data_IF_630284635244
#
_entry.id   IF_630284635244
#
_cell.length_a   1.000
_cell.length_b   1.000
_cell.length_c   1.000
_cell.angle_alpha   90.00
_cell.angle_beta   90.00
_cell.angle_gamma   90.00
#
_symmetry.space_group_name_H-M   'P 1'
#
loop_
_entity.id
_entity.type
_entity.pdbx_description
1 polymer ?
#
# COMPACT_ATOMS: atom_id res chain seq x y z
N UNK A 1 -2.83 26.10 -5.20
CA UNK A 1 -3.17 24.81 -5.57
C UNK A 1 -4.14 23.90 -4.70
N UNK A 2 -5.14 23.19 -4.93
CA UNK A 2 -6.46 22.15 -4.43
C UNK A 2 -4.71 20.74 -4.47
N UNK A 3 -5.61 19.97 -3.42
CA UNK A 3 -5.47 18.67 -3.60
C UNK A 3 -5.78 17.68 -4.87
N UNK A 4 -5.15 16.52 -5.22
CA UNK A 4 -5.91 15.77 -6.46
C UNK A 4 -6.13 14.41 -5.55
N UNK A 5 -6.99 14.01 -6.15
CA UNK A 5 -7.82 13.17 -5.52
C UNK A 5 -7.87 11.54 -6.11
N UNK A 6 -7.36 10.30 -5.98
CA UNK A 6 -7.17 8.95 -7.20
C UNK A 6 -7.84 7.67 -6.40
N UNK A 7 -8.91 7.23 -7.30
CA UNK A 7 -9.09 5.62 -6.86
C UNK A 7 -9.00 5.07 -7.89
N UNK A 8 -8.03 3.77 -7.35
CA UNK A 8 -7.48 2.55 -8.63
C UNK A 8 -8.92 2.19 -8.99
N UNK A 9 -10.17 2.08 -8.74
CA UNK A 9 -10.92 1.39 -9.09
C UNK A 9 -12.77 2.67 -8.71
N UNK A 10 -12.66 3.41 -9.64
CA UNK A 10 -13.74 4.83 -9.48
C UNK A 10 -15.68 3.98 -9.34
N UNK A 11 -15.38 2.85 -9.51
CA UNK A 11 -16.42 2.03 -9.06
C UNK A 11 -16.70 1.99 -7.67
N UNK A 12 -15.78 1.68 -6.53
CA UNK A 12 -15.46 1.31 -5.35
C UNK A 12 -14.91 2.26 -4.72
N UNK A 13 -15.44 3.09 -4.27
CA UNK A 13 -15.43 4.45 -3.15
C UNK A 13 -15.19 4.27 -1.62
N UNK A 14 -14.01 3.71 -1.07
CA UNK A 14 -14.37 3.89 0.51
C UNK A 14 -15.10 5.06 0.93
N UNK A 15 -15.98 4.47 2.15
CA UNK A 15 -16.60 5.59 2.94
C UNK A 15 -14.98 6.13 4.20
N UNK A 16 -15.40 7.62 4.12
CA UNK A 16 -14.58 8.65 4.82
C UNK A 16 -12.98 8.77 4.54
N UNK A 17 -12.46 7.86 3.64
CA UNK A 17 -10.98 8.29 2.81
C UNK A 17 -10.97 8.43 1.90
N UNK A 18 -9.71 8.64 1.28
CA UNK A 18 -9.54 8.86 -0.27
C UNK A 18 -8.13 7.40 -0.12
N UNK A 19 -8.14 6.75 -1.61
CA UNK A 19 -7.62 5.98 -1.55
C UNK A 19 -5.78 6.53 -1.61
N UNK A 20 -5.91 7.56 -2.64
CA UNK A 20 -4.27 7.99 -2.49
C UNK A 20 -5.03 10.01 -2.95
N UNK A 21 -3.68 10.79 -2.22
CA UNK A 21 -3.82 11.88 -2.80
C UNK A 21 -2.38 12.66 -3.07
N UNK A 22 -2.43 13.14 -4.36
CA UNK A 22 -1.52 14.10 -4.61
C UNK A 22 -1.53 15.81 -4.26
N UNK A 23 -0.35 15.92 -3.92
CA UNK A 23 -0.27 17.75 -4.06
C UNK A 23 1.41 18.03 -4.63
N UNK A 24 1.79 18.79 -5.80
CA UNK A 24 2.63 18.57 -6.57
C UNK A 24 3.36 17.61 -7.11
N UNK A 25 4.21 17.20 -6.35
CA UNK A 25 5.24 15.69 -6.68
C UNK A 25 5.25 14.95 -5.42
N UNK A 26 4.32 15.16 -4.31
CA UNK A 26 4.01 14.02 -3.35
C UNK A 26 2.71 13.65 -3.90
N UNK A 27 2.94 11.81 -3.48
CA UNK A 27 1.46 11.18 -3.30
C UNK A 27 1.72 10.58 -2.05
N UNK A 28 0.12 11.00 -1.32
CA UNK A 28 -0.24 10.27 -0.03
C UNK A 28 -0.82 8.84 -0.12
N UNK A 29 -0.59 7.75 -0.02
CA UNK A 29 -1.17 6.67 0.56
C UNK A 29 -1.78 6.34 1.29
N UNK A 30 -3.32 6.33 1.51
CA UNK A 30 -4.35 5.94 2.12
C UNK A 30 -3.21 4.49 3.36
N UNK A 31 -3.50 4.27 4.34
CA UNK A 31 -3.32 2.82 4.84
C UNK A 31 -4.16 1.82 3.91
N UNK A 32 -3.50 1.09 3.11
CA UNK A 32 -3.87 -0.54 2.89
C UNK A 32 -3.77 -1.64 3.58
N UNK A 33 -5.14 -2.09 3.65
CA UNK A 33 -5.08 -3.70 4.25
C UNK A 33 -5.33 -4.62 3.18
N UNK A 34 -5.43 -5.90 3.92
CA UNK A 34 -4.79 -7.12 2.82
C UNK A 34 -6.56 -7.94 2.61
N UNK A 35 -7.65 -6.59 2.13
CA UNK A 35 -8.51 -7.16 0.79
C UNK A 35 -7.94 -7.25 -0.25
N UNK A 36 -9.06 -7.91 -1.27
CA UNK A 36 -8.28 -8.24 -2.96
C UNK A 36 -10.11 -7.06 -3.17
N UNK A 37 -9.97 -6.95 -4.78
CA UNK A 37 -10.98 -6.12 -5.39
C UNK A 37 -12.30 -6.51 -4.79
N UNK A 38 -12.29 -7.69 -4.66
CA UNK A 38 -14.07 -8.03 -4.04
C UNK A 38 -14.37 -7.39 -2.98
N UNK A 39 -13.11 -6.88 -1.71
CA UNK A 39 -13.26 -6.84 -0.09
C UNK A 39 -13.40 -8.43 0.19
N UNK A 40 -12.50 -8.87 -0.06
CA UNK A 40 -12.46 -9.93 1.20
C UNK A 40 -10.84 -10.43 1.20
N UNK A 41 -10.69 -10.90 2.60
CA UNK A 41 -9.74 -10.76 3.13
C UNK A 41 -9.02 -11.85 2.68
N UNK A 42 -7.91 -11.53 2.08
CA UNK A 42 -6.47 -12.35 1.56
C UNK A 42 -5.48 -12.62 2.75
N UNK A 43 -5.19 -13.83 3.07
CA UNK A 43 -4.05 -14.60 3.59
C UNK A 43 -4.71 -14.87 4.70
N UNK A 44 -5.81 -14.91 5.71
CA UNK A 44 -6.36 -15.39 6.85
C UNK A 44 -5.45 -16.18 7.83
N UNK A 45 -5.03 -15.78 8.85
CA UNK A 45 -3.37 -16.09 9.20
C UNK A 45 -1.96 -16.70 9.32
N UNK A 46 -2.14 -15.73 7.61
CA UNK A 46 0.00 -15.62 7.30
C UNK A 46 -0.10 -14.18 6.77
N UNK A 47 0.93 -13.89 7.76
CA UNK A 47 1.26 -12.46 7.76
C UNK A 47 2.11 -12.51 6.19
N UNK A 48 2.65 -13.45 5.20
CA UNK A 48 3.04 -12.69 4.12
C UNK A 48 2.64 -12.84 2.93
N UNK A 49 1.21 -13.27 3.11
CA UNK A 49 0.25 -13.27 2.00
C UNK A 49 -0.43 -12.15 1.99
N UNK A 50 -0.86 -11.63 3.49
CA UNK A 50 -1.47 -10.02 3.99
C UNK A 50 -0.80 -9.41 3.44
N UNK A 51 1.00 -9.38 3.76
CA UNK A 51 1.77 -8.00 3.31
C UNK A 51 1.44 -8.26 1.80
N UNK A 52 2.00 -9.53 0.89
CA UNK A 52 2.02 -9.41 -0.51
C UNK A 52 0.55 -8.75 -1.09
N UNK A 53 -0.87 -8.92 -0.57
CA UNK A 53 -1.60 -8.21 -0.96
C UNK A 53 -2.28 -6.56 -0.55
N UNK A 54 -1.76 -6.49 0.51
CA UNK A 54 -0.90 -4.68 0.78
C UNK A 54 -0.11 -4.43 -0.17
N UNK A 55 1.06 -4.64 -0.58
CA UNK A 55 1.85 -4.09 -1.27
C UNK A 55 1.51 -4.31 -3.06
N UNK A 56 1.06 -5.30 -3.37
CA UNK A 56 -0.44 -5.02 -4.84
C UNK A 56 -1.47 -3.58 -4.50
N UNK A 57 -2.12 -3.57 -3.32
CA UNK A 57 -3.29 -2.41 -3.11
C UNK A 57 -2.17 -1.15 -3.29
N UNK A 58 -1.05 -1.26 -2.67
CA UNK A 58 -0.43 0.12 -2.41
C UNK A 58 -0.21 0.69 -4.14
N UNK A 59 0.37 -0.75 -4.46
CA UNK A 59 1.03 -0.29 -5.98
C UNK A 59 -0.08 0.51 -6.72
N UNK A 60 -1.22 -0.35 -7.00
CA UNK A 60 -2.63 0.03 -7.65
C UNK A 60 -3.15 1.49 -7.10
N UNK A 61 -2.57 2.13 -5.57
CA UNK A 61 -2.88 3.33 -5.06
C UNK A 61 -2.10 3.86 -5.76
N UNK A 62 -0.85 4.05 -6.14
CA UNK A 62 0.38 4.83 -6.57
C UNK A 62 0.28 4.97 -7.99
N UNK A 63 -0.66 3.75 -8.98
CA UNK A 63 -0.67 3.66 -10.09
C UNK A 63 -1.95 4.81 -10.39
N UNK A 64 -2.60 4.86 -9.86
CA UNK A 64 -3.64 5.84 -9.87
C UNK A 64 -3.66 7.27 -9.46
N UNK A 65 -2.20 7.70 -9.30
CA UNK A 65 -2.20 9.04 -8.99
C UNK A 65 -0.99 8.72 -9.76
N UNK A 66 -0.77 8.26 -10.96
CA UNK A 66 0.69 8.21 -11.97
C UNK A 66 1.82 7.93 -11.76
N UNK A 67 2.27 7.40 -10.41
CA UNK A 67 3.22 6.88 -9.34
C UNK A 67 3.48 5.49 -9.50
N UNK A 68 4.74 5.02 -9.11
CA UNK A 68 5.48 4.02 -9.17
C UNK A 68 5.59 3.35 -7.82
N UNK A 69 6.39 2.05 -7.31
CA UNK A 69 7.13 1.14 -6.25
C UNK A 69 7.97 2.05 -6.44
N UNK A 70 8.79 2.71 -7.47
CA UNK A 70 10.31 3.29 -7.33
C UNK A 70 10.40 4.67 -6.97
N UNK A 71 9.19 5.31 -7.00
CA UNK A 71 8.78 6.54 -6.24
C UNK A 71 8.79 6.96 -4.91
N UNK A 72 8.63 5.12 -4.03
CA UNK A 72 8.10 4.92 -2.75
C UNK A 72 9.50 5.83 -1.81
N UNK A 73 9.24 6.87 -1.00
CA UNK A 73 10.46 7.26 -0.29
C UNK A 73 10.27 6.90 1.33
N UNK A 74 9.01 6.41 1.81
CA UNK A 74 8.48 6.16 3.37
C UNK A 74 7.77 4.57 3.23
N UNK A 75 7.54 4.11 4.17
CA UNK A 75 6.83 3.36 4.28
C UNK A 75 6.19 3.17 6.16
N UNK A 76 5.54 2.92 6.57
CA UNK A 76 4.86 3.17 8.40
C UNK A 76 3.88 1.84 7.75
N UNK A 77 4.60 0.41 8.53
CA UNK A 77 3.90 -0.61 8.55
C UNK A 77 3.50 -0.48 9.83
N UNK A 78 2.57 -1.25 10.21
CA UNK A 78 1.43 -1.76 11.40
C UNK A 78 1.28 -3.03 11.46
N UNK A 79 1.81 -3.89 12.32
CA UNK A 79 2.07 -5.45 12.38
C UNK A 79 1.45 -5.73 13.95
N UNK A 80 0.59 -6.62 13.68
CA UNK A 80 -0.30 -6.86 14.62
C UNK A 80 0.49 -8.00 16.20
N UNK A 81 1.42 -8.72 15.48
CA UNK A 81 2.49 -9.89 15.98
C UNK A 81 3.81 -9.43 15.63
N UNK A 82 4.38 -8.81 16.58
CA UNK A 82 5.68 -8.66 16.42
C UNK A 82 6.92 -10.03 16.15
N UNK A 83 6.28 -11.53 15.96
CA UNK A 83 6.59 -12.28 15.00
C UNK A 83 6.87 -12.33 14.50
N UNK A 84 5.49 -11.65 13.51
CA UNK A 84 5.24 -11.34 12.18
C UNK A 84 6.11 -10.78 11.30
N UNK A 85 7.17 -9.66 12.06
CA UNK A 85 7.61 -8.91 11.34
C UNK A 85 8.90 -9.39 10.28
N UNK A 86 9.61 -10.86 10.40
CA UNK A 86 10.39 -11.32 10.04
C UNK A 86 9.76 -12.22 8.26
N UNK A 87 8.31 -11.95 8.48
CA UNK A 87 7.36 -12.64 7.10
C UNK A 87 7.55 -11.26 6.66
N UNK A 88 6.61 -10.24 7.00
CA UNK A 88 6.74 -8.86 6.34
C UNK A 88 7.98 -8.21 5.99
N UNK A 89 9.13 -8.71 6.53
CA UNK A 89 10.61 -7.99 5.72
C UNK A 89 11.09 -8.76 4.61
N UNK A 90 10.70 -9.86 4.94
CA UNK A 90 10.75 -10.80 3.46
C UNK A 90 10.23 -10.52 2.26
N UNK A 91 8.68 -9.96 2.28
CA UNK A 91 7.93 -9.14 1.27
C UNK A 91 8.36 -8.11 1.65
N UNK A 92 9.02 -7.07 1.84
CA UNK A 92 9.18 -5.79 1.77
C UNK A 92 10.73 -5.83 1.10
N UNK A 93 11.36 -6.63 1.51
CA UNK A 93 12.53 -7.17 0.66
C UNK A 93 12.95 -7.32 -0.95
N UNK A 94 11.22 -7.85 -0.81
CA UNK A 94 11.52 -8.48 -2.76
C UNK A 94 10.41 -7.22 -3.48
N UNK A 95 10.00 -6.04 -2.54
CA UNK A 95 9.66 -5.72 -3.45
C UNK A 95 10.92 -4.20 -3.61
N UNK A 96 11.63 -3.98 -2.67
CA UNK A 96 12.87 -3.33 -2.83
C UNK A 96 14.04 -3.68 -2.09
N UNK A 97 14.88 -4.65 -3.15
CA UNK A 97 15.97 -5.12 -3.23
C UNK A 97 17.00 -4.66 -2.68
N UNK A 98 17.31 -3.40 -2.91
CA UNK A 98 18.52 -2.11 -3.22
C UNK A 98 18.05 -0.36 -2.89
N UNK A 99 18.54 -0.15 -1.70
CA UNK A 99 18.45 1.45 -1.73
C UNK A 99 16.87 1.54 -1.58
N UNK A 100 16.38 0.66 -0.48
CA UNK A 100 14.64 0.99 -0.20
C UNK A 100 14.14 2.04 0.84
N UNK A 101 13.00 2.21 0.54
CA UNK A 101 12.48 3.59 0.93
C UNK A 101 12.47 3.51 2.82
N UNK A 102 12.25 4.50 3.42
CA UNK A 102 13.08 5.35 4.84
C UNK A 102 11.62 3.80 5.52
N UNK A 103 11.60 3.84 7.04
CA UNK A 103 10.49 3.09 7.57
C UNK A 103 10.29 4.08 9.07
#
# INVERSE_FOLDING_TARGET
MTRQVFFPDPNRKPSGFSPATKIKNAVFVSGQVPVDSSGNLVGEGDCRIQAEQCFVNIESALRSAGASMDDVTKITAFIVRSDDYPDYAKVRLSKFPENGPAS
#
